data_IF_924712777707
#
_entry.id   IF_924712777707
#
_cell.length_a   1.000
_cell.length_b   1.000
_cell.length_c   1.000
_cell.angle_alpha   90.00
_cell.angle_beta   90.00
_cell.angle_gamma   90.00
#
_symmetry.space_group_name_H-M   'P 1'
#
loop_
_entity.id
_entity.type
_entity.pdbx_description
1 polymer ?
#
# COMPACT_ATOMS: atom_id res chain seq x y z
N UNK A 1 -10.26 39.33 -7.51
CA UNK A 1 -11.30 38.09 -7.02
C UNK A 1 -10.85 37.02 -7.52
N UNK A 2 -10.18 36.61 -8.72
CA UNK A 2 -10.17 35.05 -9.40
C UNK A 2 -9.36 34.89 -8.53
N UNK A 3 -8.08 35.53 -8.04
CA UNK A 3 -7.24 34.74 -7.72
C UNK A 3 -7.22 33.58 -6.18
N UNK A 4 -8.35 34.58 -5.55
CA UNK A 4 -9.04 33.28 -4.22
C UNK A 4 -10.00 31.86 -4.94
N UNK A 5 -10.27 32.34 -5.83
CA UNK A 5 -11.55 31.54 -6.61
C UNK A 5 -9.83 30.26 -6.77
N UNK A 6 -9.16 30.59 -7.57
CA UNK A 6 -8.11 29.64 -8.23
C UNK A 6 -7.11 29.16 -6.76
N UNK A 7 -7.12 29.97 -5.52
CA UNK A 7 -6.55 29.18 -4.77
C UNK A 7 -7.56 28.17 -4.09
N UNK A 8 -8.38 28.40 -3.97
CA UNK A 8 -9.72 27.78 -3.04
C UNK A 8 -9.82 26.34 -4.00
N UNK A 9 -9.84 26.23 -5.07
CA UNK A 9 -10.19 24.91 -6.37
C UNK A 9 -8.59 24.50 -5.55
N UNK A 10 -7.48 24.73 -5.87
CA UNK A 10 -6.48 24.16 -5.94
C UNK A 10 -6.62 23.07 -4.63
N UNK A 11 -6.58 24.17 -3.61
CA UNK A 11 -6.94 23.61 -1.94
C UNK A 11 -7.95 22.35 -2.14
N UNK A 12 -9.01 22.58 -2.63
CA UNK A 12 -10.16 21.68 -2.75
C UNK A 12 -9.71 20.06 -4.24
N UNK A 13 -8.81 20.49 -4.86
CA UNK A 13 -8.19 19.39 -5.27
C UNK A 13 -7.53 18.92 -4.77
N UNK A 14 -6.57 19.41 -3.95
CA UNK A 14 -5.59 18.90 -2.68
C UNK A 14 -6.35 17.77 -1.72
N UNK A 15 -7.44 18.39 -1.31
CA UNK A 15 -8.39 17.75 -0.20
C UNK A 15 -8.88 16.53 -1.00
N UNK A 16 -9.46 16.94 -2.41
CA UNK A 16 -9.81 15.46 -2.57
C UNK A 16 -9.03 14.26 -3.07
N UNK A 17 -7.59 14.84 -3.23
CA UNK A 17 -6.49 13.85 -3.58
C UNK A 17 -6.15 13.01 -1.97
N UNK A 18 -6.24 13.20 -0.84
CA UNK A 18 -5.57 13.55 0.52
C UNK A 18 -7.04 12.49 1.30
N UNK A 19 -8.10 12.54 0.70
CA UNK A 19 -8.76 11.68 1.37
C UNK A 19 -8.74 9.88 0.59
N UNK A 20 -8.18 9.54 -0.41
CA UNK A 20 -7.99 8.33 -0.08
C UNK A 20 -7.58 7.60 0.62
N UNK A 21 -8.87 6.71 1.51
CA UNK A 21 -8.22 6.01 2.91
C UNK A 21 -6.69 5.21 3.07
N UNK A 22 -5.80 5.70 3.95
CA UNK A 22 -4.17 5.07 3.40
C UNK A 22 -4.46 3.36 3.25
N UNK A 23 -5.64 2.88 4.15
CA UNK A 23 -5.77 1.38 4.19
C UNK A 23 -6.18 0.76 2.33
N UNK A 24 -7.03 1.49 2.38
CA UNK A 24 -7.13 1.00 0.83
C UNK A 24 -6.06 0.82 -0.15
N UNK A 25 -5.06 2.16 -0.07
CA UNK A 25 -4.06 2.13 -0.66
C UNK A 25 -3.15 1.07 -0.57
N UNK A 26 -3.17 0.79 0.22
CA UNK A 26 -2.14 -0.32 0.84
C UNK A 26 -2.35 -1.32 -0.02
N UNK A 27 -3.79 -1.65 0.71
CA UNK A 27 -4.45 -3.14 0.15
C UNK A 27 -4.20 -2.90 -1.51
N UNK A 28 -4.54 -2.11 -2.20
CA UNK A 28 -4.31 -1.95 -3.58
C UNK A 28 -2.66 -2.35 -4.04
N UNK A 29 -1.74 -1.55 -3.62
CA UNK A 29 -0.66 -1.73 -3.93
C UNK A 29 -0.28 -2.77 -3.42
N UNK A 30 -0.51 -3.90 -2.01
CA UNK A 30 -0.30 -5.06 -2.02
C UNK A 30 -0.66 -6.23 -3.03
N UNK A 31 -1.23 -6.13 -3.08
CA UNK A 31 -2.51 -7.36 -4.30
C UNK A 31 -2.41 -7.02 -5.60
N UNK A 32 -1.74 -5.37 -5.80
CA UNK A 32 -1.10 -5.69 -7.31
C UNK A 32 0.47 -6.11 -7.30
N UNK A 33 1.21 -5.73 -6.41
CA UNK A 33 2.70 -6.06 -6.16
C UNK A 33 2.69 -8.05 -6.24
N UNK A 34 1.85 -8.31 -5.24
CA UNK A 34 1.19 -10.14 -5.05
C UNK A 34 1.57 -10.68 -6.39
N UNK A 35 -0.04 -10.09 -7.30
CA UNK A 35 -0.23 -10.62 -8.99
C UNK A 35 0.58 -10.64 -9.63
N UNK A 36 1.38 -9.19 -9.68
CA UNK A 36 2.94 -9.33 -10.52
C UNK A 36 3.10 -10.28 -10.76
N UNK A 37 3.81 -10.65 -9.15
CA UNK A 37 4.94 -11.15 -8.85
C UNK A 37 4.42 -12.45 -9.21
N UNK A 38 3.18 -13.51 -8.69
CA UNK A 38 2.79 -14.37 -9.39
C UNK A 38 3.13 -14.40 -10.75
N UNK A 39 2.31 -13.22 -11.67
CA UNK A 39 2.44 -13.82 -12.99
C UNK A 39 3.76 -13.82 -13.67
N UNK A 40 4.78 -13.37 -12.91
CA UNK A 40 5.71 -13.46 -13.64
C UNK A 40 7.01 -14.96 -12.88
N UNK A 41 6.34 -15.37 -11.89
CA UNK A 41 6.84 -16.36 -10.99
C UNK A 41 6.92 -17.65 -12.38
N UNK A 42 8.09 -18.76 -12.18
CA UNK A 42 7.82 -19.82 -13.13
C UNK A 42 6.68 -20.71 -12.54
N UNK A 43 6.36 -21.48 -13.12
CA UNK A 43 5.38 -22.77 -12.44
C UNK A 43 6.67 -23.93 -11.41
N UNK A 44 8.26 -23.69 -11.97
CA UNK A 44 9.29 -24.39 -11.29
C UNK A 44 9.11 -23.40 -10.00
N UNK A 45 9.74 -22.25 -9.93
CA UNK A 45 9.56 -21.64 -8.93
C UNK A 45 8.62 -21.40 -7.81
N UNK A 46 7.48 -21.78 -7.99
CA UNK A 46 6.50 -21.39 -7.67
C UNK A 46 6.14 -23.18 -6.80
N UNK A 47 7.22 -24.13 -6.82
CA UNK A 47 7.00 -25.60 -6.27
C UNK A 47 7.77 -25.60 -4.99
N UNK A 48 7.56 -26.03 -4.56
CA UNK A 48 7.71 -25.65 -2.79
C UNK A 48 7.73 -24.26 -2.36
N UNK A 49 7.42 -23.24 -2.56
CA UNK A 49 7.12 -21.86 -2.10
C UNK A 49 5.80 -22.21 -1.29
N UNK A 50 5.96 -21.27 0.34
CA UNK A 50 4.55 -21.00 1.01
C UNK A 50 3.69 -20.02 0.01
N UNK A 51 2.24 -20.23 0.00
CA UNK A 51 1.79 -18.87 -0.67
C UNK A 51 1.93 -18.09 -0.05
N UNK A 52 1.46 -17.36 -0.94
CA UNK A 52 1.88 -15.85 -0.67
C UNK A 52 0.76 -15.03 0.48
N UNK A 53 1.14 -14.67 1.81
CA UNK A 53 0.18 -14.17 2.17
C UNK A 53 -1.03 -13.33 2.32
N UNK A 54 -2.38 -13.41 2.53
CA UNK A 54 -3.20 -12.39 2.03
C UNK A 54 -3.02 -11.59 2.92
N UNK A 55 -3.80 -9.96 2.48
CA UNK A 55 -3.36 -9.04 2.99
C UNK A 55 -3.26 -8.90 4.57
N UNK A 56 -4.22 -9.41 5.25
CA UNK A 56 -4.90 -8.81 6.04
C UNK A 56 -3.19 -10.04 7.03
N UNK A 57 -2.90 -10.51 6.51
CA UNK A 57 -1.92 -11.55 7.76
C UNK A 57 -0.70 -10.62 7.14
N UNK A 58 -0.26 -10.11 6.08
CA UNK A 58 0.64 -9.17 6.00
C UNK A 58 0.72 -8.03 7.00
N UNK A 59 -0.75 -7.52 6.98
CA UNK A 59 -0.89 -6.37 7.87
C UNK A 59 -0.43 -6.37 9.37
N UNK A 60 -1.07 -7.75 9.49
CA UNK A 60 -0.72 -7.96 10.97
C UNK A 60 0.73 -8.20 11.31
N UNK A 61 1.72 -9.17 10.46
CA UNK A 61 2.73 -9.10 10.66
C UNK A 61 3.71 -7.62 10.37
N UNK A 62 3.30 -7.12 9.72
CA UNK A 62 4.19 -5.26 9.38
C UNK A 62 3.51 -4.92 11.28
N UNK A 63 2.40 -5.08 11.52
CA UNK A 63 1.90 -4.53 12.76
C UNK A 63 3.20 -5.19 13.74
N UNK A 64 2.83 -6.37 13.85
CA UNK A 64 3.26 -6.74 14.79
C UNK A 64 5.23 -6.66 14.67
N UNK A 65 5.82 -6.37 13.22
CA UNK A 65 7.73 -6.01 12.80
C UNK A 65 7.52 -4.75 13.95
N UNK A 66 6.80 -3.64 13.43
CA UNK A 66 6.98 -2.57 13.73
C UNK A 66 6.95 -2.32 15.61
N UNK A 67 5.91 -2.77 15.97
CA UNK A 67 6.46 -3.23 17.69
C UNK A 67 6.86 -3.69 18.51
N UNK A 68 7.70 -5.09 17.42
CA UNK A 68 8.97 -5.57 18.03
C UNK A 68 10.29 -4.98 18.11
N UNK A 69 10.28 -4.01 17.40
CA UNK A 69 11.64 -3.06 16.93
C UNK A 69 11.92 -2.08 17.24
N UNK A 70 11.37 -1.29 18.09
CA UNK A 70 11.69 0.39 17.83
C UNK A 70 12.78 1.14 17.51
N UNK A 71 13.52 0.59 16.86
CA UNK A 71 14.93 1.31 16.39
C UNK A 71 15.03 0.84 14.90
N UNK A 72 14.37 0.23 13.86
CA UNK A 72 14.72 0.28 12.43
C UNK A 72 13.99 0.99 11.78
N UNK A 73 15.03 2.63 12.05
CA UNK A 73 15.21 3.57 11.11
C UNK A 73 16.97 3.12 10.37
N UNK A 74 17.21 2.51 9.42
CA UNK A 74 18.52 3.20 8.43
C UNK A 74 18.08 3.31 7.28
#
# INVERSE_FOLDING_TARGET
MPRLTMMLLTILCLLLLTGCSKDWFLHGMYEGLRTHNDLQSTPAERVGQPDSPNYGDYERMRKERATQNPGGHQ
#
